data_IF_381955289830
#
_entry.id   IF_381955289830
#
_cell.length_a   1.000
_cell.length_b   1.000
_cell.length_c   1.000
_cell.angle_alpha   90.00
_cell.angle_beta   90.00
_cell.angle_gamma   90.00
#
_symmetry.space_group_name_H-M   'P 1'
#
loop_
_entity.id
_entity.type
_entity.pdbx_description
1 polymer ?
#
# COMPACT_ATOMS: atom_id res chain seq x y z
N UNK A 1 8.70 53.73 -21.15
CA UNK A 1 7.63 51.85 -21.82
C UNK A 1 8.22 51.30 -20.71
N UNK A 2 7.93 50.55 -20.02
CA UNK A 2 8.33 49.48 -19.56
C UNK A 2 7.16 48.15 -19.39
N UNK A 3 6.84 47.26 -20.09
CA UNK A 3 6.13 46.06 -19.69
C UNK A 3 5.58 45.16 -18.75
N UNK A 4 4.58 45.02 -18.26
CA UNK A 4 4.53 44.53 -16.68
C UNK A 4 3.85 43.16 -17.11
N UNK A 5 4.87 42.26 -16.91
CA UNK A 5 4.67 40.76 -16.79
C UNK A 5 3.06 40.36 -15.62
N UNK A 6 2.58 39.93 -15.36
CA UNK A 6 1.71 39.51 -14.52
C UNK A 6 1.76 38.03 -14.67
N UNK A 7 2.84 37.75 -13.05
CA UNK A 7 3.31 36.40 -12.70
C UNK A 7 1.58 35.50 -12.09
N UNK A 8 1.02 34.79 -12.44
CA UNK A 8 0.24 34.19 -12.14
C UNK A 8 0.58 33.76 -10.33
N UNK A 9 -0.75 34.13 -9.67
CA UNK A 9 -0.80 33.51 -8.55
C UNK A 9 -1.36 32.25 -8.42
N UNK A 10 -0.44 31.25 -8.15
CA UNK A 10 -0.68 29.77 -8.22
C UNK A 10 -0.86 29.49 -6.76
N UNK A 11 -2.23 29.67 -5.80
CA UNK A 11 -1.94 28.40 -4.76
C UNK A 11 -1.07 28.18 -4.32
N UNK A 12 -0.48 28.52 -2.88
CA UNK A 12 0.36 27.80 -2.01
C UNK A 12 -0.44 26.59 -1.79
N UNK A 13 -0.09 25.37 -1.94
CA UNK A 13 -0.18 24.26 -1.44
C UNK A 13 0.09 24.24 -0.05
N UNK A 14 -0.60 24.15 1.00
CA UNK A 14 -0.86 24.04 2.46
C UNK A 14 0.64 22.66 2.50
N UNK A 15 1.67 22.96 2.50
CA UNK A 15 2.78 21.26 2.77
C UNK A 15 2.82 20.66 4.68
N UNK A 16 2.20 19.48 4.32
CA UNK A 16 1.81 18.91 5.13
C UNK A 16 2.91 19.13 6.14
N UNK A 17 2.78 18.99 7.28
CA UNK A 17 3.90 19.62 7.96
C UNK A 17 4.47 18.35 8.91
N UNK A 18 3.85 17.13 8.30
CA UNK A 18 4.58 15.71 8.91
C UNK A 18 6.03 15.28 7.83
N UNK A 19 6.41 15.81 7.50
CA UNK A 19 7.29 15.23 6.08
C UNK A 19 8.80 16.29 6.01
N UNK A 20 8.63 17.62 6.74
CA UNK A 20 9.70 18.62 6.87
C UNK A 20 10.81 18.14 7.81
N UNK A 21 10.46 17.34 8.64
CA UNK A 21 11.07 17.05 9.70
C UNK A 21 11.17 15.74 10.28
N UNK A 22 10.46 14.70 9.54
CA UNK A 22 11.13 13.14 9.40
C UNK A 22 12.58 13.45 9.71
N UNK A 23 13.37 12.96 10.39
CA UNK A 23 14.87 12.30 10.42
C UNK A 23 14.95 11.28 8.83
N UNK A 24 15.65 11.80 8.38
CA UNK A 24 15.59 10.27 7.08
C UNK A 24 16.69 8.92 7.87
N UNK A 25 16.47 9.32 8.64
CA UNK A 25 16.75 7.45 9.57
C UNK A 25 16.15 6.68 9.09
N UNK A 26 17.11 5.84 8.72
CA UNK A 26 17.12 4.17 8.73
C UNK A 26 16.18 3.40 9.27
N UNK A 27 14.64 3.39 8.54
CA UNK A 27 13.72 2.51 9.15
C UNK A 27 14.28 1.25 8.25
N UNK A 28 14.34 -0.12 8.82
CA UNK A 28 15.56 -1.18 8.46
C UNK A 28 14.46 -1.80 7.37
N UNK A 29 15.21 -2.28 6.01
CA UNK A 29 14.62 -2.25 4.94
C UNK A 29 13.30 -3.26 5.13
N UNK A 30 13.33 -4.35 5.99
CA UNK A 30 12.76 -5.47 6.62
C UNK A 30 11.15 -4.71 6.55
N UNK A 31 10.98 -3.43 7.09
CA UNK A 31 9.74 -2.80 7.93
C UNK A 31 8.97 -2.47 6.73
N UNK A 32 9.93 -2.12 5.17
CA UNK A 32 8.51 -1.96 4.80
C UNK A 32 8.47 -3.00 4.08
N UNK A 33 8.86 -4.15 4.05
CA UNK A 33 9.27 -5.18 3.19
C UNK A 33 7.46 -5.97 3.52
N UNK A 34 7.65 -5.93 5.63
CA UNK A 34 6.52 -6.39 5.93
C UNK A 34 5.39 -5.46 5.84
N UNK A 35 5.42 -3.93 5.62
CA UNK A 35 3.85 -3.45 5.36
C UNK A 35 3.84 -3.56 4.14
N UNK A 36 4.41 -3.91 2.65
CA UNK A 36 4.23 -4.48 1.68
C UNK A 36 3.37 -5.42 1.41
N UNK A 37 3.81 -6.63 2.35
CA UNK A 37 3.37 -8.02 2.12
C UNK A 37 1.81 -7.84 3.38
N UNK A 38 1.82 -7.13 3.92
CA UNK A 38 0.91 -6.60 5.06
C UNK A 38 -0.51 -6.40 4.17
N UNK A 39 -0.43 -5.01 3.71
CA UNK A 39 -1.61 -4.53 2.11
C UNK A 39 -1.71 -5.61 1.52
N UNK A 40 -0.76 -6.46 0.56
CA UNK A 40 -0.80 -7.08 -0.26
C UNK A 40 -1.56 -8.39 0.14
N UNK A 41 -1.64 -8.92 1.23
CA UNK A 41 -2.38 -9.79 1.87
C UNK A 41 -3.61 -9.75 1.94
N UNK A 42 -3.76 -8.53 3.15
CA UNK A 42 -5.54 -8.22 3.09
C UNK A 42 -6.42 -7.90 1.68
N UNK A 43 -5.52 -7.23 0.86
CA UNK A 43 -5.89 -6.97 -0.79
C UNK A 43 -6.50 -8.51 -1.39
N UNK A 44 -5.59 -9.44 -0.78
CA UNK A 44 -5.49 -10.33 -1.94
C UNK A 44 -6.93 -11.49 -1.28
N UNK A 45 -7.20 -11.46 -0.19
CA UNK A 45 -7.81 -12.42 0.73
C UNK A 45 -9.03 -12.03 0.87
N UNK A 46 -10.35 -12.49 -0.43
CA UNK A 46 -11.50 -11.90 -0.59
C UNK A 46 -12.38 -12.53 0.49
N UNK A 47 -12.30 -13.38 1.03
CA UNK A 47 -12.84 -13.69 2.17
C UNK A 47 -12.81 -13.28 3.71
N UNK A 48 -11.24 -12.47 3.87
CA UNK A 48 -11.22 -11.56 4.91
C UNK A 48 -11.57 -10.46 4.31
N UNK A 49 -11.75 -9.51 3.66
CA UNK A 49 -12.44 -8.42 2.70
C UNK A 49 -13.90 -8.73 3.33
N UNK A 50 -14.95 -9.78 3.35
CA UNK A 50 -16.17 -9.94 3.63
C UNK A 50 -16.02 -10.36 5.28
N UNK A 51 -15.10 -10.94 5.39
CA UNK A 51 -15.19 -11.30 7.02
C UNK A 51 -15.25 -10.04 7.94
N UNK A 52 -14.30 -9.79 7.60
CA UNK A 52 -13.48 -8.33 8.36
C UNK A 52 -14.05 -7.13 8.46
N UNK A 53 -13.55 -6.88 6.33
CA UNK A 53 -13.81 -5.47 6.29
C UNK A 53 -15.49 -4.71 6.17
N UNK A 54 -16.06 -5.82 5.34
CA UNK A 54 -16.73 -5.35 5.09
C UNK A 54 -18.15 -5.80 6.21
N UNK A 55 -17.78 -6.41 7.67
CA UNK A 55 -18.19 -6.85 8.05
C UNK A 55 -18.14 -5.77 9.80
N UNK A 56 -17.30 -4.68 9.58
CA UNK A 56 -16.41 -3.76 10.13
C UNK A 56 -15.80 -4.46 11.44
N UNK A 57 -14.82 -5.62 11.57
CA UNK A 57 -14.71 -6.24 12.69
C UNK A 57 -13.27 -5.02 13.45
N UNK A 58 -13.33 -4.44 14.22
CA UNK A 58 -12.13 -4.04 14.82
C UNK A 58 -10.44 -4.72 14.39
N UNK A 59 -9.36 -3.54 14.62
CA UNK A 59 -7.56 -4.01 14.63
C UNK A 59 -7.11 -4.70 13.19
N UNK A 60 -7.89 -4.22 11.90
CA UNK A 60 -6.85 -4.83 11.04
C UNK A 60 -7.59 -3.31 10.31
N UNK A 61 -8.12 -2.59 10.40
CA UNK A 61 -8.22 -1.27 9.87
C UNK A 61 -9.54 -1.37 8.17
N UNK A 62 -9.52 -0.68 7.35
CA UNK A 62 -10.27 -0.96 6.26
C UNK A 62 -9.00 -1.29 4.84
N UNK A 63 -9.89 -0.94 4.17
CA UNK A 63 -9.56 -0.90 2.80
C UNK A 63 -8.59 -0.08 2.65
N UNK A 64 -8.59 1.16 2.67
CA UNK A 64 -7.62 2.43 2.95
C UNK A 64 -6.88 2.15 3.75
N UNK A 65 -7.00 1.71 4.90
CA UNK A 65 -5.55 1.34 5.54
C UNK A 65 -4.48 0.82 4.93
N UNK A 66 -5.64 -0.74 4.60
CA UNK A 66 -4.21 -1.41 3.77
C UNK A 66 -3.77 -1.06 2.19
N UNK A 67 -4.45 -0.03 1.83
CA UNK A 67 -3.65 0.97 0.56
C UNK A 67 -2.53 1.75 1.34
N UNK A 68 -2.78 2.53 2.01
CA UNK A 68 -2.18 3.42 2.67
C UNK A 68 -0.46 2.85 3.10
N UNK A 69 -1.08 1.82 3.85
CA UNK A 69 0.30 0.64 4.13
C UNK A 69 1.09 0.23 2.90
N UNK A 70 0.43 -0.09 2.13
CA UNK A 70 0.99 -1.07 0.92
C UNK A 70 1.54 0.46 0.20
N UNK A 71 1.19 2.13 -0.13
CA UNK A 71 2.07 2.93 -0.94
C UNK A 71 2.24 3.94 -0.17
N UNK A 72 1.87 4.51 0.44
CA UNK A 72 2.28 6.02 1.38
C UNK A 72 3.44 5.36 2.41
N UNK A 73 3.11 4.38 2.76
CA UNK A 73 4.57 4.01 4.03
C UNK A 73 5.91 3.33 2.81
N UNK A 74 5.49 3.12 1.97
CA UNK A 74 6.77 2.11 1.22
C UNK A 74 7.04 3.71 -0.37
N UNK A 75 6.15 4.20 -0.64
CA UNK A 75 6.79 5.22 -1.31
C UNK A 75 6.55 5.28 -2.95
N UNK A 76 5.50 3.50 -2.97
CA UNK A 76 5.17 2.91 -4.17
C UNK A 76 4.09 3.27 -5.14
N UNK A 77 3.51 4.99 -4.29
CA UNK A 77 2.68 5.79 -5.15
C UNK A 77 3.08 6.35 -5.94
N UNK A 78 4.70 6.71 -5.82
CA UNK A 78 5.46 7.54 -6.18
C UNK A 78 6.80 7.02 -6.91
N UNK A 79 7.47 6.16 -6.88
CA UNK A 79 8.09 5.22 -7.12
C UNK A 79 8.10 3.30 -7.92
N UNK A 80 8.56 3.44 -8.97
CA UNK A 80 8.57 2.05 -9.21
C UNK A 80 8.95 0.90 -8.22
N UNK A 81 8.29 0.01 -7.86
CA UNK A 81 9.15 -1.43 -7.24
C UNK A 81 10.27 -1.68 -7.79
N UNK A 82 11.11 -1.25 -8.80
CA UNK A 82 11.92 -2.15 -9.40
C UNK A 82 13.42 -0.97 -8.91
N UNK A 83 13.18 0.64 -8.57
CA UNK A 83 14.14 0.93 -7.74
C UNK A 83 14.30 0.43 -6.43
N UNK A 84 13.68 -0.69 -5.93
CA UNK A 84 13.59 -0.98 -4.66
C UNK A 84 13.95 -2.35 -4.51
N UNK A 85 14.41 -3.30 -5.40
CA UNK A 85 15.30 -4.54 -6.04
C UNK A 85 16.48 -4.17 -4.94
N UNK A 86 16.92 -5.77 -4.82
CA UNK A 86 17.98 -5.52 -3.43
C UNK A 86 18.14 -4.85 -2.54
N UNK A 87 16.65 -4.47 -1.84
CA UNK A 87 16.27 -3.27 -0.87
C UNK A 87 15.07 -4.30 0.11
N UNK A 88 13.95 -3.67 -0.81
CA UNK A 88 12.61 -4.43 -0.36
C UNK A 88 12.53 -5.29 -1.15
N UNK A 89 12.90 -5.45 -2.47
CA UNK A 89 12.30 -6.97 -3.08
C UNK A 89 13.41 -7.41 -3.32
N UNK A 90 13.62 -8.61 -3.81
CA UNK A 90 14.32 -9.89 -3.71
C UNK A 90 15.03 -9.36 -5.21
N UNK A 91 14.20 -9.57 -6.02
CA UNK A 91 14.52 -9.57 -7.63
C UNK A 91 13.33 -8.54 -8.34
N UNK A 92 14.16 -8.23 -9.81
CA UNK A 92 13.15 -8.05 -10.90
C UNK A 92 11.32 -8.82 -10.31
N UNK A 93 11.49 -9.96 -10.60
CA UNK A 93 10.18 -10.68 -10.45
C UNK A 93 9.60 -10.30 -9.33
N UNK A 94 9.91 -10.15 -8.17
CA UNK A 94 9.10 -9.56 -6.82
C UNK A 94 8.59 -8.31 -7.10
N UNK A 95 9.28 -7.07 -7.66
CA UNK A 95 9.02 -5.61 -7.85
C UNK A 95 8.20 -5.53 -8.92
N UNK A 96 7.82 -6.65 -10.58
CA UNK A 96 7.28 -6.50 -11.28
C UNK A 96 6.05 -6.76 -10.71
N UNK A 97 5.75 -7.63 -10.13
CA UNK A 97 4.30 -8.43 -9.22
C UNK A 97 3.64 -6.96 -8.21
N UNK A 98 4.64 -6.29 -7.61
CA UNK A 98 3.85 -5.79 -6.80
C UNK A 98 3.64 -4.46 -7.35
N UNK A 99 4.39 -4.27 -8.51
CA UNK A 99 3.79 -2.95 -9.92
C UNK A 99 2.75 -3.25 -10.16
N UNK A 100 2.57 -4.08 -10.64
CA UNK A 100 1.30 -4.64 -11.51
C UNK A 100 0.00 -4.40 -10.13
N UNK A 101 -0.05 -5.42 -9.10
CA UNK A 101 -0.94 -4.78 -8.02
C UNK A 101 -1.00 -3.52 -7.37
N UNK A 102 0.01 -2.71 -7.31
CA UNK A 102 -0.61 -1.53 -6.91
C UNK A 102 -0.91 -0.52 -7.99
N UNK A 103 -0.57 -0.59 -9.05
CA UNK A 103 -1.18 -0.16 -10.20
C UNK A 103 -2.95 -0.28 -9.95
N UNK A 104 -3.32 -1.76 -10.20
CA UNK A 104 -4.65 -1.74 -10.10
C UNK A 104 -5.25 -0.97 -8.77
N UNK A 105 -4.37 -1.44 -7.89
CA UNK A 105 -5.32 -0.89 -6.37
C UNK A 105 -5.26 0.64 -6.58
N UNK A 106 -4.60 1.31 -6.79
CA UNK A 106 -4.43 2.66 -7.35
C UNK A 106 -5.42 3.30 -8.13
N UNK A 107 -5.57 2.44 -9.19
CA UNK A 107 -6.41 2.96 -10.30
C UNK A 107 -8.16 3.02 -9.52
N UNK A 108 -8.09 2.15 -9.06
CA UNK A 108 -9.67 1.92 -8.61
C UNK A 108 -9.85 2.77 -7.18
N UNK A 109 -8.67 3.18 -6.60
CA UNK A 109 -8.94 4.12 -5.24
C UNK A 109 -8.99 5.51 -5.85
N UNK A 110 -8.59 5.87 -6.86
CA UNK A 110 -8.39 7.18 -8.11
C UNK A 110 -9.85 7.50 -8.42
N UNK A 111 -10.86 5.97 -8.73
CA UNK A 111 -11.64 6.17 -9.96
C UNK A 111 -12.40 6.36 -8.41
N UNK A 112 -12.90 5.95 -7.59
CA UNK A 112 -13.93 5.03 -6.10
C UNK A 112 -13.66 6.62 -5.24
N UNK A 113 -12.46 7.07 -4.92
CA UNK A 113 -11.68 8.22 -4.42
C UNK A 113 -12.07 7.67 -2.87
N UNK A 114 -10.65 8.47 -2.08
CA UNK A 114 -10.55 7.26 -0.68
C UNK A 114 -11.43 7.47 0.72
N UNK A 115 -12.16 8.21 0.47
CA UNK A 115 -13.40 8.53 1.49
C UNK A 115 -14.34 7.55 1.59
N UNK A 116 -14.08 6.57 0.52
CA UNK A 116 -15.98 5.82 -0.04
C UNK A 116 -15.83 4.68 1.05
N UNK A 117 -17.00 3.99 1.39
CA UNK A 117 -17.40 2.85 1.94
C UNK A 117 -16.64 1.82 1.27
N UNK A 118 -15.89 0.84 2.19
CA UNK A 118 -15.58 -0.05 1.74
C UNK A 118 -16.09 -1.11 0.68
N UNK A 119 -17.76 -1.27 0.55
CA UNK A 119 -18.54 -1.87 0.17
C UNK A 119 -18.47 -1.43 -1.73
N UNK A 120 -18.76 0.15 -1.72
CA UNK A 120 -17.91 0.77 -2.84
C UNK A 120 -16.41 0.27 -3.91
N UNK A 121 -15.79 0.23 -3.27
CA UNK A 121 -14.37 -0.93 -3.06
C UNK A 121 -14.78 -2.21 -4.10
N UNK A 122 -15.27 -2.80 -3.22
CA UNK A 122 -15.25 -4.56 -3.36
C UNK A 122 -16.54 -4.60 -4.35
N UNK A 123 -17.31 -4.07 -4.61
CA UNK A 123 -18.41 -3.61 -5.81
C UNK A 123 -17.61 -3.46 -7.09
N UNK A 124 -16.33 -2.87 -7.13
CA UNK A 124 -15.97 -2.00 -8.04
C UNK A 124 -15.53 -3.25 -9.24
N UNK A 125 -15.97 -3.41 -10.78
CA UNK A 125 -15.95 -4.12 -11.60
C UNK A 125 -14.43 -4.41 -12.31
N UNK A 126 -13.72 -3.60 -11.65
CA UNK A 126 -12.19 -3.91 -11.92
C UNK A 126 -11.46 -4.80 -10.46
N UNK A 127 -12.21 -4.81 -9.60
CA UNK A 127 -11.38 -5.11 -7.83
C UNK A 127 -10.99 -6.58 -8.38
N UNK A 128 -11.90 -7.44 -8.49
CA UNK A 128 -11.43 -9.11 -8.64
C UNK A 128 -9.81 -8.85 -9.64
N UNK A 129 -9.61 -8.43 -10.32
CA UNK A 129 -8.64 -8.20 -10.94
C UNK A 129 -6.92 -7.88 -10.00
N UNK A 130 -7.73 -6.80 -8.97
CA UNK A 130 -6.91 -6.14 -8.25
C UNK A 130 -6.75 -7.15 -6.84
N UNK A 131 -7.27 -8.09 -6.85
CA UNK A 131 -7.46 -8.91 -5.92
C UNK A 131 -6.25 -10.20 -6.15
N UNK A 132 -6.52 -10.75 -7.26
CA UNK A 132 -6.18 -11.79 -8.18
C UNK A 132 -4.10 -11.03 -8.14
N UNK A 133 -3.76 -9.58 -8.81
CA UNK A 133 -2.74 -9.44 -8.65
C UNK A 133 -1.90 -9.25 -7.23
N UNK A 134 -2.92 -9.04 -6.41
CA UNK A 134 -2.35 -8.88 -5.07
C UNK A 134 -2.41 -9.69 -4.27
N UNK A 135 -2.73 -11.18 -4.79
CA UNK A 135 -2.62 -12.39 -4.15
C UNK A 135 -1.50 -12.65 -5.00
N UNK A 136 -1.32 -12.59 -5.94
CA UNK A 136 0.49 -13.00 -6.78
C UNK A 136 1.41 -12.57 -6.42
N UNK A 137 1.37 -11.34 -6.32
CA UNK A 137 2.79 -10.51 -5.34
C UNK A 137 2.97 -11.25 -3.80
N UNK A 138 1.50 -11.18 -2.63
CA UNK A 138 1.50 -11.81 -2.01
C UNK A 138 2.45 -12.82 -1.64
N UNK A 139 2.24 -13.90 -2.54
CA UNK A 139 2.68 -15.38 -2.80
C UNK A 139 4.07 -15.38 -2.68
N UNK A 140 4.63 -14.66 -3.53
CA UNK A 140 5.64 -14.61 -4.32
C UNK A 140 6.77 -13.78 -3.33
N UNK A 141 5.79 -12.91 -2.68
CA UNK A 141 7.03 -12.07 -1.43
C UNK A 141 6.83 -13.47 -0.53
N UNK A 142 6.04 -13.86 0.07
CA UNK A 142 5.81 -14.56 1.62
C UNK A 142 6.62 -15.72 1.15
N UNK A 143 6.34 -16.70 0.07
CA UNK A 143 6.74 -18.18 -0.09
C UNK A 143 8.61 -17.34 0.12
N UNK A 144 9.04 -16.40 -0.82
CA UNK A 144 10.22 -15.73 -0.29
C UNK A 144 11.09 -15.82 0.84
N UNK A 145 10.12 -15.82 1.32
CA UNK A 145 10.13 -15.32 3.12
C UNK A 145 10.53 -16.46 3.98
N UNK A 146 9.88 -17.27 3.48
CA UNK A 146 9.64 -18.83 4.11
C UNK A 146 8.16 -18.56 4.83
N UNK A 147 7.49 -17.72 4.17
CA UNK A 147 6.12 -17.75 5.44
C UNK A 147 4.83 -18.28 5.06
N UNK A 148 4.02 -18.92 5.12
CA UNK A 148 3.02 -20.17 4.72
C UNK A 148 1.71 -18.32 4.27
N UNK A 149 2.01 -18.38 2.59
CA UNK A 149 0.87 -17.27 2.16
C UNK A 149 -0.60 -17.68 2.42
N UNK A 150 -1.24 -18.90 2.79
CA UNK A 150 -2.42 -19.06 3.30
C UNK A 150 -2.88 -18.51 4.65
N UNK A 151 -1.81 -18.69 5.60
CA UNK A 151 -1.67 -18.55 6.81
C UNK A 151 -2.51 -16.74 7.01
N UNK A 152 -3.67 -16.58 8.17
CA UNK A 152 -4.34 -15.23 8.00
C UNK A 152 -4.23 -14.39 8.22
N UNK A 153 -4.53 -13.10 7.47
CA UNK A 153 -3.87 -12.15 7.87
C UNK A 153 -3.40 -11.50 9.28
N UNK A 154 -1.87 -10.85 9.67
CA UNK A 154 -1.85 -10.33 11.19
C UNK A 154 -2.98 -9.04 11.51
N UNK A 155 -3.19 -8.42 12.54
CA UNK A 155 -3.73 -7.45 12.91
C UNK A 155 -2.87 -6.05 12.85
N UNK A 156 -3.19 -5.33 13.29
CA UNK A 156 -2.38 -3.89 13.42
C UNK A 156 -1.96 -4.17 14.70
N UNK A 157 -1.65 -4.14 15.37
CA UNK A 157 -1.13 -4.51 17.00
C UNK A 157 -0.01 -5.48 16.25
N UNK A 158 -0.53 -7.09 16.09
CA UNK A 158 0.75 -7.64 15.70
C UNK A 158 1.69 -7.19 14.72
N UNK A 159 1.03 -5.99 13.94
CA UNK A 159 2.56 -5.65 13.15
C UNK A 159 3.36 -4.85 13.43
N UNK A 160 2.73 -4.14 14.69
CA UNK A 160 3.31 -3.17 15.39
C UNK A 160 4.28 -3.52 16.40
N UNK A 161 3.81 -5.04 17.00
CA UNK A 161 4.44 -5.73 17.63
C UNK A 161 6.21 -5.91 16.99
N UNK A 162 5.63 -6.38 15.75
CA UNK A 162 7.12 -7.03 15.07
C UNK A 162 7.99 -6.04 14.61
N UNK A 163 7.39 -4.91 14.20
CA UNK A 163 8.37 -3.58 13.74
C UNK A 163 9.20 -3.30 14.81
N UNK A 164 8.55 -3.34 16.21
CA UNK A 164 9.86 -3.05 17.28
C UNK A 164 10.50 -4.07 18.03
N UNK A 165 10.08 -5.29 17.77
CA UNK A 165 10.57 -6.63 18.18
C UNK A 165 12.12 -6.52 17.67
N UNK A 166 12.55 -5.94 16.81
CA UNK A 166 13.60 -5.88 16.20
C UNK A 166 14.42 -4.83 15.73
#
# INVERSE_FOLDING_TARGET
MTVQSSEKSSRRARRSSTMGGMPMTDMPWWRWRLNVRSGLHMLSDAAFQQNVWLAGLPGYGDVTDAVYRLVEDTWLDNWSADKYVGTIFRDVQEAALVDAAVLKVLRILHEVGPDAAVPVYLQHPNWPEAVAAARQAHVALASADGDDPDAPPRTLDALTTLKRAA
#
